data_IF_115034311654
#
_entry.id   IF_115034311654
#
_cell.length_a   1.000
_cell.length_b   1.000
_cell.length_c   1.000
_cell.angle_alpha   90.00
_cell.angle_beta   90.00
_cell.angle_gamma   90.00
#
_symmetry.space_group_name_H-M   'P 1'
#
loop_
_entity.id
_entity.type
_entity.pdbx_description
1 polymer ?
#
# COMPACT_ATOMS: atom_id res chain seq x y z
N UNK A 1 1.56 7.68 28.83
CA UNK A 1 1.05 7.06 26.98
C UNK A 1 1.37 8.07 25.81
N UNK A 2 2.45 7.79 24.82
CA UNK A 2 2.62 8.67 24.25
C UNK A 2 1.49 8.46 22.70
N UNK A 3 0.98 9.77 23.07
CA UNK A 3 0.03 10.21 22.10
C UNK A 3 0.63 10.42 20.91
N UNK A 4 0.15 9.69 19.75
CA UNK A 4 0.90 9.70 18.15
C UNK A 4 0.12 11.12 17.49
N UNK A 5 0.82 11.80 16.76
CA UNK A 5 -0.10 12.76 16.44
C UNK A 5 -1.13 12.25 15.58
N UNK A 6 -2.05 12.84 15.27
CA UNK A 6 -3.48 12.26 14.10
C UNK A 6 -3.59 13.74 13.57
N UNK A 7 -3.77 13.39 12.05
CA UNK A 7 -3.53 14.49 11.27
C UNK A 7 -5.18 14.21 10.58
N UNK A 8 -6.12 15.18 9.81
CA UNK A 8 -6.89 15.44 8.43
C UNK A 8 -6.07 15.49 7.41
N UNK A 9 -5.92 14.69 6.56
CA UNK A 9 -5.06 15.23 4.94
C UNK A 9 -6.11 15.13 4.34
N UNK A 10 -5.96 16.71 3.75
CA UNK A 10 -7.18 16.62 2.57
C UNK A 10 -6.57 17.54 1.50
N UNK A 11 -7.33 16.55 0.28
CA UNK A 11 -6.83 16.58 -1.22
C UNK A 11 -7.43 17.22 -1.78
N UNK A 12 -7.26 17.05 -2.84
CA UNK A 12 -8.37 17.70 -4.21
C UNK A 12 -9.74 17.17 -4.45
N UNK A 13 -10.94 18.10 -4.71
CA UNK A 13 -12.15 16.96 -4.69
C UNK A 13 -13.01 17.05 -3.27
N UNK A 14 -12.45 17.44 -2.73
CA UNK A 14 -12.81 17.35 -0.89
C UNK A 14 -12.37 15.62 -0.67
N UNK A 15 -11.73 15.62 -1.04
CA UNK A 15 -11.23 13.93 -0.11
C UNK A 15 -10.50 14.01 1.32
N UNK A 16 -10.58 13.29 2.22
CA UNK A 16 -9.51 13.30 3.22
C UNK A 16 -9.28 11.86 3.74
N UNK A 17 -8.33 11.88 3.43
CA UNK A 17 -7.56 10.46 4.96
C UNK A 17 -7.05 11.09 6.25
N UNK A 18 -6.94 9.98 7.03
CA UNK A 18 -6.58 9.64 8.56
C UNK A 18 -5.08 9.64 8.29
N UNK A 19 -3.99 10.59 8.55
CA UNK A 19 -2.60 10.90 9.49
C UNK A 19 -2.43 10.46 10.52
N UNK A 20 -1.35 9.61 10.91
CA UNK A 20 -0.89 9.52 11.86
C UNK A 20 1.19 9.67 11.49
N UNK A 21 1.30 11.14 12.37
CA UNK A 21 2.35 10.97 12.12
C UNK A 21 3.82 9.86 13.30
N UNK A 22 4.60 9.26 13.01
CA UNK A 22 5.62 8.07 13.89
C UNK A 22 6.58 8.34 14.20
N UNK A 23 6.93 8.49 15.05
CA UNK A 23 8.72 8.56 15.40
C UNK A 23 8.84 6.95 15.04
N UNK A 24 10.66 7.37 14.93
CA UNK A 24 11.42 6.10 15.13
C UNK A 24 11.02 5.06 15.83
N UNK A 25 11.32 3.79 15.79
CA UNK A 25 10.75 2.67 16.94
C UNK A 25 9.29 2.95 17.11
N UNK A 26 8.91 3.56 17.04
CA UNK A 26 7.23 3.41 17.51
C UNK A 26 6.85 1.82 17.66
N UNK A 27 6.00 1.32 18.15
CA UNK A 27 5.71 -0.33 18.73
C UNK A 27 4.19 -0.34 17.59
N UNK A 28 4.31 -1.35 16.61
CA UNK A 28 3.30 -1.56 16.02
C UNK A 28 1.51 -1.28 16.23
N UNK A 29 1.51 -2.13 17.15
CA UNK A 29 0.17 -1.96 18.49
C UNK A 29 0.37 -0.48 18.35
N UNK A 30 0.66 0.37 19.00
CA UNK A 30 0.28 1.51 19.31
C UNK A 30 -0.18 2.25 17.56
N UNK A 31 0.48 2.10 16.64
CA UNK A 31 0.61 2.57 15.17
C UNK A 31 -0.82 2.32 14.80
N UNK A 32 -0.93 0.89 15.01
CA UNK A 32 -2.95 -0.05 14.44
C UNK A 32 -3.84 0.82 15.60
N UNK A 33 -3.38 0.53 16.67
CA UNK A 33 -4.15 1.31 17.55
C UNK A 33 -5.25 2.87 17.28
N UNK A 34 -3.53 3.54 17.14
CA UNK A 34 -3.98 5.04 16.86
C UNK A 34 -5.07 5.25 15.46
N UNK A 35 -4.63 4.46 14.44
CA UNK A 35 -5.15 4.59 13.13
C UNK A 35 -6.51 4.12 13.16
N UNK A 36 -6.76 3.02 14.21
CA UNK A 36 -8.50 2.82 14.05
C UNK A 36 -9.08 3.19 15.11
N UNK A 37 -8.58 4.32 15.82
CA UNK A 37 -9.51 5.26 16.75
C UNK A 37 -9.11 6.71 16.23
N UNK A 38 -8.54 6.83 14.89
CA UNK A 38 -8.33 8.21 15.00
C UNK A 38 -9.50 8.48 14.59
N UNK A 39 -9.96 9.71 14.13
CA UNK A 39 -11.06 10.20 13.32
C UNK A 39 -10.94 11.67 12.43
N UNK A 40 -11.55 11.27 10.98
CA UNK A 40 -11.89 12.68 10.50
C UNK A 40 -12.41 13.84 10.84
N UNK A 41 -11.45 15.01 11.25
CA UNK A 41 -12.05 15.89 11.86
C UNK A 41 -13.12 16.96 11.08
N UNK A 42 -14.15 16.94 11.11
CA UNK A 42 -15.21 17.77 10.58
C UNK A 42 -14.74 18.91 10.61
N UNK A 43 -15.04 20.33 9.89
CA UNK A 43 -14.58 21.50 9.66
C UNK A 43 -15.98 22.15 10.45
N UNK A 44 -16.04 23.58 11.14
CA UNK A 44 -17.86 23.88 11.36
C UNK A 44 -18.43 23.68 10.63
N UNK A 45 -18.91 24.46 9.47
CA UNK A 45 -19.60 24.32 8.33
C UNK A 45 -20.07 22.86 8.19
N UNK A 46 -19.43 21.99 7.73
CA UNK A 46 -19.59 20.85 7.44
C UNK A 46 -20.15 19.58 8.78
N UNK A 47 -20.21 20.38 10.32
CA UNK A 47 -20.94 20.10 11.63
C UNK A 47 -21.91 20.44 11.55
N UNK A 48 -22.28 21.71 10.58
CA UNK A 48 -23.67 22.21 10.56
C UNK A 48 -24.62 21.56 9.61
N UNK A 49 -24.34 20.63 8.80
CA UNK A 49 -24.76 19.88 7.71
C UNK A 49 -24.94 18.29 7.86
N UNK A 50 -24.34 18.00 8.93
CA UNK A 50 -24.10 16.76 9.45
C UNK A 50 -25.38 16.20 10.34
N UNK A 51 -26.17 17.27 10.13
CA UNK A 51 -27.65 16.66 11.20
C UNK A 51 -28.89 16.00 9.63
N UNK A 52 -27.96 15.75 8.45
CA UNK A 52 -28.80 14.93 7.54
C UNK A 52 -27.38 13.63 7.20
N UNK A 53 -26.58 13.57 7.97
CA UNK A 53 -25.26 12.73 7.54
C UNK A 53 -24.98 11.34 7.96
N UNK A 54 -26.04 10.86 8.25
CA UNK A 54 -25.50 9.71 9.25
C UNK A 54 -25.00 8.37 8.03
N UNK A 55 -24.77 8.64 7.25
CA UNK A 55 -23.57 7.88 6.28
C UNK A 55 -22.40 7.92 6.68
N UNK A 56 -21.85 8.78 6.83
CA UNK A 56 -20.20 9.38 7.00
C UNK A 56 -20.12 8.52 8.03
N UNK A 57 -20.45 8.44 9.33
CA UNK A 57 -20.63 7.80 10.42
C UNK A 57 -20.09 6.45 10.59
N UNK A 58 -21.15 5.61 10.23
CA UNK A 58 -21.26 4.68 9.47
C UNK A 58 -20.17 3.82 8.38
N UNK A 59 -19.78 4.43 7.59
CA UNK A 59 -18.44 4.35 6.90
C UNK A 59 -17.37 4.51 7.54
N UNK A 60 -17.37 5.06 8.20
CA UNK A 60 -15.99 5.32 9.11
C UNK A 60 -15.67 4.30 10.29
N UNK A 61 -16.98 3.88 11.19
CA UNK A 61 -16.91 3.05 11.88
C UNK A 61 -16.78 1.26 11.10
N UNK A 62 -17.03 0.93 9.84
CA UNK A 62 -16.99 -0.09 9.14
C UNK A 62 -15.61 -0.52 8.89
N UNK A 63 -14.79 1.58 8.32
CA UNK A 63 -13.11 1.14 7.97
C UNK A 63 -12.43 1.06 9.82
N UNK A 64 -12.96 1.35 10.57
CA UNK A 64 -11.89 1.56 11.64
C UNK A 64 -12.04 -0.13 12.43
N UNK A 65 -13.59 -1.15 12.30
CA UNK A 65 -13.73 -2.30 12.88
C UNK A 65 -13.11 -3.06 11.43
N UNK A 66 -12.49 -2.46 10.19
CA UNK A 66 -11.78 -3.25 9.32
C UNK A 66 -10.01 -2.99 9.94
N UNK A 67 -9.87 -2.18 10.60
CA UNK A 67 -8.34 -2.43 10.66
C UNK A 67 -7.98 -2.74 12.03
N UNK A 68 -9.32 -3.04 13.06
CA UNK A 68 -9.06 -3.81 14.37
C UNK A 68 -8.48 -5.13 13.71
N UNK A 69 -9.52 -5.98 12.97
CA UNK A 69 -9.96 -7.51 12.94
C UNK A 69 -9.65 -7.56 11.26
N UNK A 70 -8.91 -6.89 10.32
CA UNK A 70 -8.83 -7.52 8.99
C UNK A 70 -9.15 -8.95 8.62
N UNK A 71 -9.50 -9.17 7.70
CA UNK A 71 -9.96 -10.55 6.77
C UNK A 71 -8.76 -10.83 6.68
N UNK A 72 -7.96 -10.21 5.70
CA UNK A 72 -6.65 -10.73 5.44
C UNK A 72 -5.72 -9.14 5.18
N UNK A 73 -4.85 -9.14 5.30
CA UNK A 73 -3.83 -7.78 4.70
C UNK A 73 -2.77 -8.41 3.71
N UNK A 74 -2.44 -7.52 2.87
CA UNK A 74 -1.74 -7.46 1.55
C UNK A 74 -0.60 -6.30 1.32
N UNK A 75 0.70 -6.89 1.57
CA UNK A 75 1.46 -5.51 1.03
C UNK A 75 1.92 -5.58 -0.19
N UNK A 76 1.74 -3.98 -0.56
CA UNK A 76 1.76 -4.16 -2.07
C UNK A 76 2.99 -2.91 -2.39
N UNK A 77 3.99 -3.45 -2.99
CA UNK A 77 5.06 -2.67 -3.30
C UNK A 77 5.75 -2.78 -4.51
N UNK A 78 6.22 -1.96 -5.12
CA UNK A 78 7.21 -2.24 -5.94
C UNK A 78 7.84 -0.81 -6.95
N UNK A 79 7.75 -0.61 -8.42
CA UNK A 79 8.17 0.11 -8.87
C UNK A 79 7.80 2.28 -8.09
N UNK A 80 8.44 3.28 -8.42
CA UNK A 80 7.58 4.24 -8.61
C UNK A 80 8.29 4.84 -10.11
N UNK A 81 8.99 4.68 -10.54
CA UNK A 81 9.70 5.38 -11.88
C UNK A 81 8.57 5.56 -12.88
N UNK A 82 9.15 5.99 -14.04
CA UNK A 82 8.13 6.58 -14.83
C UNK A 82 8.19 4.98 -15.78
N UNK A 83 6.66 4.67 -15.99
CA UNK A 83 6.65 3.36 -16.91
C UNK A 83 6.59 3.80 -18.16
N UNK A 84 7.28 3.06 -19.57
CA UNK A 84 6.83 2.88 -20.81
C UNK A 84 5.30 2.84 -21.49
N UNK A 85 4.08 3.52 -22.11
CA UNK A 85 3.26 3.10 -22.66
C UNK A 85 2.11 2.04 -22.31
N UNK A 86 3.01 0.89 -22.96
CA UNK A 86 2.45 -0.12 -22.86
C UNK A 86 2.44 -1.07 -21.81
N UNK A 87 3.37 -0.72 -20.87
CA UNK A 87 3.75 -1.72 -19.57
C UNK A 87 2.66 -1.05 -18.24
N UNK A 88 2.63 0.46 -18.77
CA UNK A 88 1.13 1.50 -18.20
C UNK A 88 -0.04 1.05 -18.29
N UNK A 89 -0.41 0.99 -19.86
CA UNK A 89 -1.42 -0.24 -19.96
C UNK A 89 -1.80 -1.59 -19.52
N UNK A 90 -0.41 -2.62 -19.44
CA UNK A 90 -0.87 -3.64 -18.93
C UNK A 90 -0.96 -3.81 -17.31
N UNK A 91 -0.30 -2.69 -16.47
CA UNK A 91 0.02 -2.60 -15.12
C UNK A 91 -1.46 -1.60 -14.67
N UNK A 92 -1.76 -1.06 -15.80
CA UNK A 92 -3.18 -0.22 -15.47
C UNK A 92 -4.60 -1.12 -15.17
N UNK A 93 -4.73 -2.18 -15.76
CA UNK A 93 -5.83 -3.48 -16.19
C UNK A 93 -5.31 -4.41 -14.91
N UNK A 94 -4.01 -4.92 -14.70
CA UNK A 94 -3.63 -5.64 -13.18
C UNK A 94 -4.24 -4.94 -12.00
N UNK A 95 -3.36 -3.62 -11.81
CA UNK A 95 -3.91 -3.12 -10.66
C UNK A 95 -5.22 -2.71 -10.23
N UNK A 96 -6.10 -2.30 -11.39
CA UNK A 96 -7.18 -1.23 -11.29
C UNK A 96 -8.13 -2.94 -11.06
N UNK A 97 -8.30 -3.56 -12.12
CA UNK A 97 -9.03 -4.38 -12.16
C UNK A 97 -8.83 -5.59 -11.58
N UNK A 98 -7.46 -6.22 -11.38
CA UNK A 98 -7.32 -7.13 -10.68
C UNK A 98 -7.17 -6.60 -9.03
N UNK A 99 -6.12 -6.22 -8.32
CA UNK A 99 -5.89 -5.70 -7.22
C UNK A 99 -6.58 -5.10 -6.48
N UNK A 100 -7.32 -3.83 -6.62
CA UNK A 100 -8.41 -2.70 -7.02
C UNK A 100 -9.36 -3.35 -6.13
N UNK A 101 -10.15 -3.81 -7.33
CA UNK A 101 -11.37 -4.87 -7.28
C UNK A 101 -11.63 -5.97 -6.25
N UNK A 102 -10.73 -7.18 -5.96
CA UNK A 102 -10.49 -7.87 -5.02
C UNK A 102 -10.41 -7.33 -3.51
N UNK A 103 -9.42 -6.11 -3.28
CA UNK A 103 -9.32 -5.42 -2.36
C UNK A 103 -11.01 -4.97 -1.66
N UNK A 104 -11.14 -4.32 -2.70
CA UNK A 104 -12.69 -3.39 -1.98
C UNK A 104 -13.90 -5.02 -2.65
N UNK A 105 -14.23 -5.60 -2.88
CA UNK A 105 -14.87 -6.75 -2.89
C UNK A 105 -14.79 -7.92 -1.65
N UNK A 106 -13.50 -7.99 -1.38
CA UNK A 106 -13.41 -9.05 0.00
C UNK A 106 -13.07 -7.94 1.47
N UNK A 107 -12.83 -7.04 1.18
CA UNK A 107 -12.35 -5.58 2.53
C UNK A 107 -11.29 -6.35 3.05
N UNK A 108 -10.07 -6.20 1.86
CA UNK A 108 -8.74 -6.81 2.40
C UNK A 108 -8.20 -5.26 2.81
N UNK A 109 -7.20 -5.34 3.75
CA UNK A 109 -6.25 -4.05 3.84
C UNK A 109 -5.00 -4.35 3.54
N UNK A 110 -4.75 -3.24 2.52
CA UNK A 110 -3.85 -2.52 1.82
C UNK A 110 -2.86 -2.32 2.51
N UNK A 111 -1.19 -2.75 2.14
CA UNK A 111 -0.46 -1.44 3.17
C UNK A 111 0.68 -1.37 1.98
N UNK A 112 0.97 0.06 1.53
CA UNK A 112 2.00 0.52 0.11
C UNK A 112 2.55 1.50 1.28
N UNK A 113 3.57 1.82 -0.19
CA UNK A 113 4.73 3.08 0.25
C UNK A 113 3.45 4.79 -0.30
N UNK A 114 2.16 4.30 -0.48
CA UNK A 114 1.18 5.74 -0.48
C UNK A 114 1.35 6.78 -1.06
N UNK A 115 2.60 6.89 -2.08
CA UNK A 115 2.99 8.45 -2.77
C UNK A 115 1.55 8.10 -3.94
N UNK A 116 1.54 9.19 -4.86
CA UNK A 116 1.16 9.68 -6.23
C UNK A 116 1.70 9.30 -7.24
N UNK A 117 2.25 7.92 -7.45
CA UNK A 117 3.65 7.87 -8.35
C UNK A 117 3.76 6.27 -8.87
N UNK A 118 3.74 5.93 -9.71
CA UNK A 118 4.41 4.68 -10.27
C UNK A 118 3.24 3.75 -10.44
N UNK A 119 3.11 2.80 -9.26
CA UNK A 119 2.10 1.83 -9.45
C UNK A 119 1.04 1.99 -8.79
N UNK A 120 1.81 2.83 -7.15
CA UNK A 120 0.45 3.26 -6.35
C UNK A 120 -0.55 3.95 -6.71
N UNK A 121 -0.41 5.19 -7.52
CA UNK A 121 -0.61 6.05 -8.28
C UNK A 121 -2.57 5.30 -9.35
N UNK A 122 -1.41 3.56 -9.84
CA UNK A 122 -2.43 3.09 -10.43
C UNK A 122 -3.43 2.61 -9.78
N UNK A 123 -2.70 2.11 -8.46
CA UNK A 123 -3.28 0.97 -7.39
C UNK A 123 -4.74 2.13 -6.71
N UNK A 124 -4.31 3.42 -6.65
CA UNK A 124 -4.80 4.51 -6.45
C UNK A 124 -6.70 5.07 -6.95
N UNK A 125 -6.31 4.67 -8.68
CA UNK A 125 -7.18 5.23 -9.66
C UNK A 125 -8.07 3.99 -9.64
N UNK A 126 -7.26 2.92 -9.45
CA UNK A 126 -8.66 1.33 -9.07
C UNK A 126 -9.54 1.38 -7.91
N UNK A 127 -8.82 1.81 -6.61
CA UNK A 127 -9.72 1.96 -5.91
C UNK A 127 -11.16 3.03 -5.81
N UNK A 128 -10.17 4.34 -6.08
CA UNK A 128 -11.22 5.11 -6.86
C UNK A 128 -11.91 4.49 -7.49
N UNK A 129 -12.02 3.83 -8.64
CA UNK A 129 -12.94 3.49 -9.14
C UNK A 129 -13.78 2.29 -8.62
N UNK A 130 -13.49 1.37 -7.74
CA UNK A 130 -14.12 0.59 -7.29
C UNK A 130 -14.83 0.92 -5.28
N UNK A 131 -14.85 2.40 -5.19
CA UNK A 131 -15.36 2.62 -4.68
C UNK A 131 -14.76 2.94 -2.77
N UNK A 132 -13.47 2.48 -3.11
CA UNK A 132 -12.53 2.41 -1.75
C UNK A 132 -13.37 2.49 -0.21
N UNK A 133 -13.84 1.21 -0.51
CA UNK A 133 -14.61 0.44 0.87
C UNK A 133 -13.49 -0.26 1.52
N UNK A 134 -12.17 -0.59 0.95
CA UNK A 134 -10.59 -1.35 1.58
C UNK A 134 -10.32 -0.14 2.48
N UNK A 135 -9.67 -0.82 2.81
CA UNK A 135 -8.45 -0.09 3.80
C UNK A 135 -7.33 0.01 3.17
N UNK A 136 -6.60 1.23 2.83
CA UNK A 136 -5.61 1.12 2.15
C UNK A 136 -4.38 2.37 2.65
N UNK A 137 -3.81 1.85 3.24
CA UNK A 137 -2.82 2.34 4.46
C UNK A 137 -1.54 2.72 3.65
N UNK A 138 -0.99 3.74 3.67
CA UNK A 138 0.02 4.39 3.15
C UNK A 138 1.75 4.93 4.04
N UNK A 139 2.30 4.25 3.55
CA UNK A 139 3.53 4.67 5.09
C UNK A 139 4.63 5.03 4.20
N UNK A 140 4.78 6.02 4.11
CA UNK A 140 5.40 7.16 3.68
C UNK A 140 6.81 8.10 4.57
N UNK A 141 8.05 8.18 4.50
CA UNK A 141 8.79 9.38 5.17
C UNK A 141 7.91 10.92 5.00
N UNK A 142 7.69 11.48 6.04
CA UNK A 142 6.96 12.68 6.04
C UNK A 142 8.12 13.56 5.49
N UNK A 143 8.82 13.98 5.77
CA UNK A 143 9.86 15.13 5.02
C UNK A 143 10.60 14.84 3.75
N UNK A 144 9.66 13.80 2.90
CA UNK A 144 9.95 13.57 1.68
C UNK A 144 8.32 13.69 0.65
N UNK A 145 7.20 13.67 1.10
CA UNK A 145 6.01 13.91 0.98
C UNK A 145 5.20 15.06 1.12
N UNK A 146 4.08 15.46 0.39
CA UNK A 146 2.99 16.12 0.84
C UNK A 146 1.61 16.09 -0.12
N UNK A 147 1.01 16.47 1.01
CA UNK A 147 -0.48 16.38 0.54
C UNK A 147 -1.38 17.91 0.23
N UNK A 148 -0.71 18.67 0.37
CA UNK A 148 -1.29 20.25 0.57
C UNK A 148 -1.36 20.43 -1.21
N UNK A 149 -1.67 21.08 -2.04
CA UNK A 149 -1.54 21.78 -3.09
C UNK A 149 -0.71 22.77 -3.11
N UNK A 150 0.29 23.15 -4.53
CA UNK A 150 1.42 24.00 -4.51
C UNK A 150 0.05 25.28 -4.72
N UNK A 151 0.60 25.90 -3.77
CA UNK A 151 -0.17 27.40 -4.12
C UNK A 151 0.69 28.31 -5.15
N UNK A 152 2.05 27.77 -5.90
CA UNK A 152 2.78 28.22 -6.91
C UNK A 152 3.37 27.18 -7.30
N UNK A 153 3.13 27.41 -8.88
CA UNK A 153 3.79 26.21 -9.95
C UNK A 153 5.39 26.85 -10.06
N UNK A 154 5.69 27.70 -9.85
CA UNK A 154 7.08 27.71 -9.74
C UNK A 154 7.94 27.70 -8.61
N UNK A 155 7.82 26.54 -7.76
CA UNK A 155 8.54 25.81 -6.73
C UNK A 155 8.89 24.80 -7.10
N UNK A 156 10.35 24.88 -7.44
CA UNK A 156 10.84 23.00 -7.88
C UNK A 156 10.71 22.16 -6.51
N UNK A 157 9.12 21.32 -6.71
CA UNK A 157 8.87 20.61 -5.00
C UNK A 157 9.51 19.72 -5.19
N UNK A 158 10.52 19.38 -4.45
CA UNK A 158 11.23 17.68 -4.39
C UNK A 158 9.73 16.86 -3.42
N UNK A 159 9.48 16.81 -2.98
CA UNK A 159 8.21 16.57 -2.33
C UNK A 159 7.56 15.47 -3.02
N UNK A 160 7.22 14.19 -2.72
CA UNK A 160 6.45 13.67 -3.74
C UNK A 160 5.04 13.26 -3.50
N UNK A 161 4.10 13.99 -4.29
CA UNK A 161 2.67 13.87 -3.74
C UNK A 161 2.27 12.47 -2.88
N UNK A 162 1.10 12.88 -1.69
CA UNK A 162 0.68 11.32 -1.24
C UNK A 162 -0.41 10.90 -2.06
N UNK A 163 -1.07 9.95 -2.33
CA UNK A 163 -1.91 9.19 -3.46
C UNK A 163 -3.47 9.61 -2.50
N UNK A 164 -4.40 10.50 -3.10
CA UNK A 164 -5.79 10.45 -2.81
C UNK A 164 -6.65 9.89 -2.23
N UNK A 165 -6.32 8.72 -3.02
CA UNK A 165 -7.41 7.34 -2.53
C UNK A 165 -7.13 6.52 -1.44
N UNK A 166 -6.07 6.61 -0.70
CA UNK A 166 -5.60 6.01 0.00
C UNK A 166 -6.46 6.27 1.21
N UNK A 167 -7.07 5.60 2.16
CA UNK A 167 -7.72 5.59 3.20
C UNK A 167 -7.02 6.49 4.87
N UNK A 168 -5.60 5.87 4.71
CA UNK A 168 -4.85 5.81 6.11
C UNK A 168 -3.30 6.25 5.42
N UNK A 169 -2.74 7.06 6.32
CA UNK A 169 -1.14 7.28 6.31
C UNK A 169 -0.07 7.26 7.48
N UNK A 170 1.07 6.30 7.21
CA UNK A 170 1.62 6.45 8.72
C UNK A 170 2.70 7.28 8.23
N UNK A 171 3.11 8.76 8.40
CA UNK A 171 3.88 9.62 8.08
C UNK A 171 5.24 9.25 9.17
N UNK A 172 6.38 8.38 8.91
CA UNK A 172 7.21 8.33 9.77
C UNK A 172 8.57 9.29 9.61
N UNK A 173 9.22 9.69 10.84
CA UNK A 173 10.17 10.50 10.52
C UNK A 173 11.71 9.77 9.84
N UNK A 174 12.16 10.71 9.57
CA UNK A 174 13.21 9.27 8.48
C UNK A 174 13.60 10.87 7.37
N UNK A 175 14.54 10.57 6.50
CA UNK A 175 15.80 11.44 5.68
C UNK A 175 15.90 10.68 3.64
N UNK A 176 15.67 9.51 4.30
CA UNK A 176 15.85 8.51 2.50
C UNK A 176 14.23 7.82 2.47
N UNK A 177 14.28 7.44 0.97
CA UNK A 177 13.06 6.39 0.85
C UNK A 177 13.77 5.03 1.71
N UNK A 178 13.28 3.91 1.60
CA UNK A 178 12.51 3.40 2.87
C UNK A 178 13.88 3.01 4.05
N UNK A 179 13.58 4.31 4.51
CA UNK A 179 13.73 4.37 6.18
C UNK A 179 12.34 3.88 7.03
N UNK A 180 11.43 4.07 5.99
CA UNK A 180 9.83 3.51 6.39
C UNK A 180 9.64 1.92 6.72
N UNK A 181 10.79 1.46 6.12
CA UNK A 181 10.04 -0.40 5.79
C UNK A 181 10.42 -0.58 7.13
N UNK A 182 11.23 -0.74 7.74
CA UNK A 182 10.66 -1.34 9.41
C UNK A 182 9.19 -1.16 9.99
N UNK A 183 8.78 0.12 10.04
CA UNK A 183 7.44 0.57 10.59
C UNK A 183 6.56 -0.23 9.85
N UNK A 184 6.60 -0.50 8.02
CA UNK A 184 5.76 -0.90 6.82
C UNK A 184 5.70 -2.46 7.77
N UNK A 185 6.45 -2.86 7.65
CA UNK A 185 6.57 -4.57 7.70
C UNK A 185 6.33 -4.72 9.37
N UNK A 186 6.49 -3.96 10.39
CA UNK A 186 6.64 -4.45 11.85
C UNK A 186 4.46 -4.17 11.53
N UNK A 187 4.29 -2.97 10.96
CA UNK A 187 2.59 -2.98 11.15
C UNK A 187 1.69 -4.04 10.34
N UNK A 188 2.65 -4.26 9.07
CA UNK A 188 1.78 -5.65 8.24
C UNK A 188 1.80 -6.21 8.91
N UNK A 189 2.60 -7.16 9.97
CA UNK A 189 2.82 -8.19 10.88
C UNK A 189 1.62 -8.30 11.89
N UNK A 190 2.12 -7.25 12.21
CA UNK A 190 1.07 -6.74 13.87
C UNK A 190 -0.59 -7.19 12.89
N UNK A 191 -0.62 -6.28 11.82
CA UNK A 191 -2.25 -6.31 11.40
C UNK A 191 -2.38 -7.51 10.77
N UNK A 192 -1.65 -8.54 10.63
CA UNK A 192 -1.59 -10.17 10.25
C UNK A 192 -1.45 -11.04 11.25
N UNK A 193 -1.50 -10.94 12.29
CA UNK A 193 -1.31 -11.84 13.09
C UNK A 193 -2.44 -12.94 13.37
N UNK A 194 -3.71 -12.56 12.94
CA UNK A 194 -4.70 -13.68 13.02
C UNK A 194 -5.60 -13.84 12.20
N UNK A 195 -4.86 -13.37 10.38
CA UNK A 195 -5.34 -13.55 9.52
C UNK A 195 -4.59 -13.52 8.26
N UNK A 196 -4.80 -14.61 7.31
CA UNK A 196 -4.20 -14.29 6.01
C UNK A 196 -3.48 -12.85 5.91
N UNK A 197 -2.48 -13.24 4.60
CA UNK A 197 -1.13 -12.73 4.67
C UNK A 197 -0.58 -12.77 3.50
N UNK A 198 -0.25 -11.89 2.34
CA UNK A 198 0.44 -11.86 1.49
C UNK A 198 1.20 -10.50 0.65
N UNK A 199 2.16 -10.89 -0.47
CA UNK A 199 3.03 -9.53 -0.94
C UNK A 199 2.64 -9.59 -2.13
N UNK A 200 2.20 -8.41 -2.48
CA UNK A 200 2.52 -8.87 -4.16
C UNK A 200 3.58 -7.63 -4.59
N UNK A 201 4.23 -7.91 -5.52
CA UNK A 201 5.32 -6.96 -6.33
C UNK A 201 5.16 -6.90 -8.02
N UNK A 202 5.05 -5.47 -8.32
CA UNK A 202 5.45 -4.52 -9.48
C UNK A 202 6.58 -3.85 -9.91
N UNK A 203 7.72 -4.68 -10.58
CA UNK A 203 8.88 -3.91 -10.97
C UNK A 203 9.92 -4.11 -9.77
N UNK A 204 10.27 -2.82 -9.50
CA UNK A 204 10.61 -2.11 -8.44
C UNK A 204 12.28 -2.23 -8.40
N UNK A 205 12.31 -1.89 -7.51
CA UNK A 205 14.44 -1.53 -7.40
C UNK A 205 15.07 -1.47 -6.38
N UNK A 206 16.12 -0.83 -6.21
CA UNK A 206 16.84 -1.17 -5.15
C UNK A 206 15.88 -1.06 -3.16
N UNK A 207 14.89 -0.16 -3.21
CA UNK A 207 14.20 -0.63 -2.30
C UNK A 207 13.43 -1.64 -1.87
N UNK A 208 12.77 -1.99 -3.24
CA UNK A 208 12.02 -3.43 -3.77
C UNK A 208 12.72 -4.43 -3.10
N UNK A 209 14.16 -4.56 -3.08
CA UNK A 209 14.69 -5.93 -3.12
C UNK A 209 14.82 -5.72 -1.38
N UNK A 210 15.20 -4.94 -0.72
CA UNK A 210 15.20 -4.77 0.57
C UNK A 210 13.65 -5.56 1.56
N UNK A 211 12.35 -4.95 0.98
CA UNK A 211 11.39 -5.11 0.87
C UNK A 211 10.73 -6.66 0.89
N UNK A 212 11.14 -7.65 -0.22
CA UNK A 212 11.19 -8.73 -0.66
C UNK A 212 12.27 -9.75 0.46
N UNK A 213 13.56 -8.71 1.02
CA UNK A 213 14.58 -9.84 1.61
C UNK A 213 13.17 -9.79 3.09
N UNK A 214 13.17 -8.69 3.08
CA UNK A 214 12.06 -8.51 4.25
C UNK A 214 11.20 -9.34 4.58
N UNK A 215 10.48 -9.58 3.56
CA UNK A 215 9.29 -10.70 3.15
C UNK A 215 9.69 -11.89 3.33
N UNK A 216 10.73 -12.40 2.77
CA UNK A 216 11.58 -14.10 3.26
C UNK A 216 11.67 -13.98 4.41
N UNK A 217 12.20 -13.35 5.58
CA UNK A 217 12.37 -13.46 6.55
C UNK A 217 11.14 -13.68 7.48
N UNK A 218 10.47 -12.93 7.19
CA UNK A 218 8.98 -12.70 7.63
C UNK A 218 8.18 -13.88 7.64
N UNK A 219 8.52 -14.83 6.44
CA UNK A 219 7.99 -16.42 5.55
C UNK A 219 6.84 -15.76 4.67
N UNK A 220 6.64 -14.13 4.22
CA UNK A 220 5.47 -14.11 3.89
C UNK A 220 5.49 -14.36 1.98
N UNK A 221 4.22 -15.19 1.65
CA UNK A 221 4.13 -15.38 0.44
C UNK A 221 4.22 -14.46 -0.32
N UNK A 222 4.57 -14.71 -1.48
CA UNK A 222 5.24 -13.53 -2.71
C UNK A 222 4.75 -13.45 -3.75
N UNK A 223 3.58 -13.07 -4.44
CA UNK A 223 3.05 -12.94 -5.82
C UNK A 223 4.12 -11.75 -6.68
N UNK A 224 4.61 -12.55 -7.40
CA UNK A 224 5.22 -11.66 -8.46
C UNK A 224 4.76 -11.35 -9.56
N UNK A 225 4.61 -9.92 -10.31
CA UNK A 225 3.97 -9.72 -11.23
C UNK A 225 4.62 -9.94 -12.61
N UNK A 226 4.94 -10.74 -13.19
CA UNK A 226 5.74 -10.71 -14.30
C UNK A 226 5.49 -10.28 -15.41
N UNK A 227 6.24 -9.80 -16.24
CA UNK A 227 5.95 -8.89 -17.49
C UNK A 227 6.49 -7.55 -16.63
N UNK A 228 6.51 -7.40 -14.98
CA UNK A 228 6.50 -5.81 -14.75
C UNK A 228 7.63 -5.11 -14.93
N UNK A 229 9.09 -5.83 -15.10
CA UNK A 229 9.94 -5.41 -15.61
C UNK A 229 11.02 -5.36 -14.11
N UNK A 230 12.36 -5.07 -14.44
CA UNK A 230 13.11 -4.80 -12.99
C UNK A 230 13.39 -6.10 -12.31
N UNK A 231 13.59 -5.12 -11.29
CA UNK A 231 13.46 -6.39 -9.97
C UNK A 231 12.72 -7.63 -10.44
N UNK A 232 11.44 -7.52 -9.91
CA UNK A 232 10.03 -8.59 -10.12
C UNK A 232 10.52 -9.05 -10.88
N UNK A 233 10.81 -9.16 -12.49
CA UNK A 233 11.34 -10.14 -13.28
C UNK A 233 13.06 -10.60 -13.38
N UNK A 234 13.81 -10.13 -12.67
CA UNK A 234 15.20 -10.49 -12.04
C UNK A 234 15.13 -11.64 -11.17
N UNK A 235 14.03 -11.44 -10.33
CA UNK A 235 14.00 -12.36 -9.38
C UNK A 235 13.25 -13.73 -9.80
N UNK A 236 12.36 -13.71 -10.58
CA UNK A 236 11.62 -14.66 -11.36
C UNK A 236 12.51 -15.34 -12.45
N UNK A 237 13.40 -14.49 -13.34
CA UNK A 237 14.59 -15.14 -13.66
C UNK A 237 15.34 -16.44 -12.83
N UNK A 238 15.96 -15.61 -11.85
CA UNK A 238 16.64 -16.48 -10.61
C UNK A 238 16.07 -17.85 -9.99
N UNK A 239 14.25 -17.26 -10.27
CA UNK A 239 13.68 -18.19 -9.11
C UNK A 239 13.76 -19.48 -10.46
N UNK A 240 13.47 -19.40 -11.93
CA UNK A 240 13.51 -20.55 -12.94
C UNK A 240 15.15 -21.25 -12.64
N UNK A 241 16.03 -20.31 -12.20
CA UNK A 241 17.24 -21.43 -12.20
C UNK A 241 18.40 -20.51 -12.98
N UNK A 242 17.85 -19.55 -14.00
CA UNK A 242 18.24 -19.00 -14.67
C UNK A 242 19.40 -17.89 -14.20
N UNK A 243 20.97 -17.55 -14.68
CA UNK A 243 21.63 -16.83 -14.19
C UNK A 243 21.34 -15.46 -13.40
N UNK A 244 21.81 -14.89 -12.50
CA UNK A 244 21.54 -13.76 -11.97
C UNK A 244 22.89 -13.43 -11.63
N UNK A 245 23.54 -11.97 -11.63
CA UNK A 245 24.28 -11.53 -10.49
C UNK A 245 24.55 -11.49 -9.30
N UNK A 246 23.12 -10.57 -8.74
CA UNK A 246 22.91 -10.09 -7.57
C UNK A 246 22.68 -11.50 -6.62
N UNK A 247 23.64 -11.78 -5.85
CA UNK A 247 23.78 -12.79 -4.96
C UNK A 247 22.29 -12.52 -3.96
N UNK A 248 21.67 -11.10 -3.70
CA UNK A 248 20.89 -10.72 -3.08
C UNK A 248 19.31 -10.89 -3.58
N UNK A 249 19.11 -11.61 -5.04
CA UNK A 249 18.43 -11.46 -5.63
C UNK A 249 18.35 -13.07 -5.83
N UNK A 250 19.46 -13.89 -5.89
CA UNK A 250 19.55 -14.88 -5.66
C UNK A 250 19.41 -15.85 -4.20
N UNK A 251 19.19 -15.20 -3.63
CA UNK A 251 18.64 -15.71 -1.80
C UNK A 251 17.35 -15.29 -1.95
N UNK A 252 17.00 -14.34 -2.21
CA UNK A 252 14.95 -13.93 -2.63
C UNK A 252 14.65 -15.23 -3.52
N UNK A 253 14.98 -15.35 -4.62
CA UNK A 253 14.78 -16.77 -5.38
C UNK A 253 14.42 -18.00 -5.29
N UNK A 254 14.98 -17.98 -4.00
CA UNK A 254 15.44 -19.33 -3.39
C UNK A 254 14.87 -20.00 -1.93
N UNK A 255 15.26 -18.62 -1.68
CA UNK A 255 13.88 -18.84 -0.07
C UNK A 255 12.87 -18.08 0.05
N UNK A 256 12.24 -17.35 -0.73
CA UNK A 256 10.92 -16.86 -0.98
C UNK A 256 10.10 -18.11 -0.99
N UNK A 257 9.11 -17.78 -0.97
CA UNK A 257 7.84 -18.52 -1.39
C UNK A 257 6.91 -17.67 -2.18
N UNK A 258 7.46 -17.99 -3.43
CA UNK A 258 7.10 -16.97 -4.82
C UNK A 258 5.78 -17.69 -5.58
N UNK A 259 4.92 -17.18 -5.89
CA UNK A 259 3.87 -17.40 -6.87
C UNK A 259 3.90 -16.39 -7.90
N UNK A 260 4.70 -16.93 -9.43
CA UNK A 260 4.67 -15.91 -10.73
C UNK A 260 3.56 -15.85 -11.16
N UNK A 261 2.69 -14.77 -11.49
CA UNK A 261 1.68 -14.36 -12.21
C UNK A 261 1.57 -13.70 -12.96
N UNK A 262 1.75 -13.98 -14.45
CA UNK A 262 1.89 -13.28 -15.52
C UNK A 262 0.97 -12.57 -16.01
N UNK A 263 1.42 -11.03 -16.13
CA UNK A 263 0.43 -9.93 -16.65
C UNK A 263 -0.76 -10.20 -17.42
N UNK A 264 -0.21 -11.07 -18.76
CA UNK A 264 -1.24 -11.09 -19.63
C UNK A 264 -1.74 -12.12 -19.47
N UNK A 265 -2.01 -12.76 -18.39
CA UNK A 265 -3.38 -13.68 -18.18
C UNK A 265 -4.47 -12.96 -17.41
N UNK A 266 -4.14 -11.39 -17.19
CA UNK A 266 -4.97 -11.01 -17.29
C UNK A 266 -5.70 -10.27 -15.06
N UNK A 267 -6.63 -9.75 -15.53
CA UNK A 267 -6.79 -8.99 -13.70
C UNK A 267 -8.03 -10.29 -13.35
N UNK A 268 -8.48 -10.98 -14.06
CA UNK A 268 -9.32 -11.83 -13.64
C UNK A 268 -8.28 -13.25 -12.48
N UNK A 269 -7.33 -13.56 -13.33
CA UNK A 269 -6.49 -14.28 -13.10
C UNK A 269 -5.70 -14.28 -11.18
N UNK A 270 -5.46 -12.64 -11.55
CA UNK A 270 -5.07 -12.30 -10.22
C UNK A 270 -5.96 -12.13 -9.49
N UNK A 271 -7.48 -12.13 -9.52
CA UNK A 271 -8.57 -12.26 -8.64
C UNK A 271 -7.86 -13.59 -7.76
N UNK A 272 -8.52 -14.20 -8.63
CA UNK A 272 -8.61 -15.99 -8.21
C UNK A 272 -7.48 -16.59 -7.90
N UNK A 273 -5.93 -15.87 -8.08
CA UNK A 273 -5.02 -16.49 -7.48
C UNK A 273 -4.82 -15.75 -6.14
N UNK A 274 -5.12 -14.32 -5.92
CA UNK A 274 -5.61 -14.02 -4.63
C UNK A 274 -6.07 -14.77 -3.44
N UNK A 275 -7.56 -14.88 -3.83
CA UNK A 275 -8.45 -15.55 -3.10
C UNK A 275 -8.03 -16.91 -2.88
N UNK A 276 -7.60 -18.20 -3.53
CA UNK A 276 -7.11 -19.13 -3.50
C UNK A 276 -6.35 -18.65 -2.15
N UNK A 277 -4.96 -18.08 -2.52
CA UNK A 277 -3.84 -17.90 -1.63
C UNK A 277 -4.38 -17.68 -0.07
N UNK A 278 -5.05 -16.59 0.12
CA UNK A 278 -5.58 -16.02 1.20
C UNK A 278 -7.11 -17.15 1.91
N UNK A 279 -7.06 -18.02 1.22
CA UNK A 279 -7.82 -19.22 1.71
C UNK A 279 -7.58 -20.53 2.35
N UNK A 280 -6.38 -20.53 1.73
CA UNK A 280 -5.50 -21.77 2.11
C UNK A 280 -4.37 -21.32 3.23
N UNK A 281 -4.74 -20.71 3.85
CA UNK A 281 -3.66 -20.14 4.96
C UNK A 281 -4.25 -20.58 6.50
#
# INVERSE_FOLDING_TARGET
>A
MNHLETLTLSFPEKRQSIGVRVPQDTEASFIATTLSQAKIKMTWWQRFISHFLTITSEKQNEENDLLTSPRAVIMFNGGTAKLEPELHHKLNLILQDGLAQVAVEEKITLITGGTQAGIFALLGDGLGKWGRTAPCIGVCVEKLVRWKPLLLKTVKDKHAPLEPHHSHFVLVDGKKWGDELNTMYTLGQHLSQNCPTLNIYAGGGKICKREMQTAVAQGRKMILLAGSGRLTDEVLKAHRGEAVEDERIKTIAQQGDIVALNMSDGPEALRKLIKELLSNQ
#
